data_IF_762247556705
#
_entry.id   IF_762247556705
#
_cell.length_a   1.000
_cell.length_b   1.000
_cell.length_c   1.000
_cell.angle_alpha   90.00
_cell.angle_beta   90.00
_cell.angle_gamma   90.00
#
_symmetry.space_group_name_H-M   'P 1'
#
loop_
_entity.id
_entity.type
_entity.pdbx_description
1 polymer ?
#
# COMPACT_ATOMS: atom_id res chain seq x y z
N UNK A 1 10.36 -5.36 9.82
CA UNK A 1 9.21 -5.01 10.80
C UNK A 1 8.47 -5.79 10.73
N UNK A 2 8.18 -6.23 12.32
CA UNK A 2 6.90 -7.18 12.74
C UNK A 2 5.11 -6.29 12.32
N UNK A 3 5.82 -4.55 12.14
CA UNK A 3 4.44 -4.15 11.44
C UNK A 3 4.23 -4.66 10.13
N UNK A 4 4.84 -4.63 9.34
CA UNK A 4 4.68 -5.31 7.87
C UNK A 4 3.40 -6.28 7.95
N UNK A 5 3.92 -7.50 8.37
CA UNK A 5 3.60 -8.62 9.06
C UNK A 5 2.23 -8.99 10.11
N UNK A 6 2.11 -7.35 10.72
CA UNK A 6 0.69 -7.40 11.66
C UNK A 6 -0.41 -6.64 10.29
N UNK A 7 0.12 -6.05 9.67
CA UNK A 7 -0.93 -5.52 8.37
C UNK A 7 -1.48 -6.46 7.84
N UNK A 8 -0.49 -7.32 6.94
CA UNK A 8 -0.58 -8.63 6.22
C UNK A 8 -1.73 -9.62 6.29
N UNK A 9 -1.62 -9.36 7.98
CA UNK A 9 -2.22 -10.61 9.07
C UNK A 9 -3.97 -9.57 9.07
N UNK A 10 -3.60 -8.63 9.54
CA UNK A 10 -5.42 -7.70 9.49
C UNK A 10 -5.57 -7.87 7.66
N UNK A 11 -4.95 -7.67 6.69
CA UNK A 11 -5.33 -7.85 5.80
C UNK A 11 -6.00 -9.03 5.36
N UNK A 12 -5.38 -10.24 5.52
CA UNK A 12 -5.31 -11.81 5.49
C UNK A 12 -7.42 -11.95 6.17
N UNK A 13 -7.34 -11.22 7.54
CA UNK A 13 -8.44 -11.28 8.41
C UNK A 13 -9.58 -10.57 7.86
N UNK A 14 -9.67 -9.82 6.74
CA UNK A 14 -10.49 -8.58 5.81
C UNK A 14 -10.50 -7.91 7.08
N UNK A 15 -9.62 -7.03 7.49
CA UNK A 15 -9.83 -5.86 8.46
C UNK A 15 -8.65 -5.10 8.03
N UNK A 16 -9.63 -4.75 6.32
CA UNK A 16 -8.67 -3.32 5.91
C UNK A 16 -8.45 -1.97 6.53
N UNK A 17 -8.73 -1.87 7.51
CA UNK A 17 -8.50 -0.48 8.19
C UNK A 17 -7.78 -0.63 8.99
N UNK A 18 -7.70 -1.14 10.02
CA UNK A 18 -6.41 -2.24 10.64
C UNK A 18 -4.64 -2.30 9.79
N UNK A 19 -5.28 -3.33 8.75
CA UNK A 19 -4.22 -3.34 8.10
C UNK A 19 -3.49 -1.99 7.47
N UNK A 20 -4.42 -0.86 6.79
CA UNK A 20 -3.83 0.21 6.45
C UNK A 20 -3.17 0.74 8.00
N UNK A 21 -3.48 0.83 8.87
CA UNK A 21 -3.00 1.97 10.45
C UNK A 21 -1.39 0.78 10.74
N UNK A 22 -1.67 -0.32 10.66
CA UNK A 22 -0.37 -0.77 10.83
C UNK A 22 0.58 -0.70 9.32
N UNK A 23 0.53 -0.56 8.05
CA UNK A 23 1.03 -0.24 7.68
C UNK A 23 1.45 1.39 7.01
N UNK A 24 0.56 2.31 7.80
CA UNK A 24 0.97 4.04 7.86
C UNK A 24 2.14 3.97 8.98
N UNK A 25 2.04 2.99 10.54
CA UNK A 25 2.77 3.10 11.34
C UNK A 25 4.50 2.72 11.04
N UNK A 26 4.36 1.17 9.19
CA UNK A 26 5.88 1.20 9.12
C UNK A 26 6.29 2.32 8.67
N UNK A 27 5.48 3.10 7.48
CA UNK A 27 5.62 3.82 7.07
C UNK A 27 6.75 5.46 7.50
N UNK A 28 6.27 5.66 8.59
CA UNK A 28 6.33 6.42 9.39
C UNK A 28 7.56 6.41 10.49
N UNK A 29 7.36 5.26 10.93
CA UNK A 29 8.41 5.04 11.80
C UNK A 29 9.99 4.25 11.23
N UNK A 30 9.43 3.44 10.21
CA UNK A 30 10.60 2.76 9.27
C UNK A 30 10.71 3.14 7.69
N UNK A 31 10.51 4.65 7.32
CA UNK A 31 10.53 5.28 6.07
C UNK A 31 11.53 4.89 5.10
N UNK A 32 12.71 4.12 5.95
CA UNK A 32 13.65 3.91 4.68
C UNK A 32 14.17 2.18 5.02
N UNK A 33 13.02 1.63 5.31
CA UNK A 33 13.25 -0.04 5.43
C UNK A 33 12.94 -0.54 4.32
N UNK A 34 13.46 -1.78 3.89
CA UNK A 34 13.57 -2.07 2.52
C UNK A 34 11.74 -3.00 2.59
N UNK A 35 11.24 -2.43 3.49
CA UNK A 35 9.51 -3.25 3.32
C UNK A 35 8.68 -2.22 3.22
N UNK A 36 9.29 -0.83 2.80
CA UNK A 36 8.69 0.53 2.15
C UNK A 36 7.79 0.16 1.44
N UNK A 37 8.53 0.06 0.35
CA UNK A 37 7.81 -0.35 -0.87
C UNK A 37 6.44 -1.48 -0.96
N UNK A 38 7.00 -1.96 -0.31
CA UNK A 38 5.62 -3.97 -0.30
C UNK A 38 5.04 -2.73 0.99
N UNK A 39 4.92 -2.09 2.29
CA UNK A 39 4.07 -1.83 2.87
C UNK A 39 3.01 -0.61 1.74
N UNK A 40 3.54 0.14 0.90
CA UNK A 40 2.76 1.42 0.38
C UNK A 40 1.89 0.41 -0.46
N UNK A 41 2.63 -0.38 -1.06
CA UNK A 41 1.52 -1.23 -2.21
C UNK A 41 0.53 -1.78 -1.32
N UNK A 42 0.89 -2.75 -0.32
CA UNK A 42 -0.05 -3.29 0.40
C UNK A 42 -1.42 -2.56 0.72
N UNK A 43 -0.50 -1.08 1.63
CA UNK A 43 -1.52 0.00 2.04
C UNK A 43 -2.55 0.77 0.96
N UNK A 44 -1.93 0.44 -0.52
CA UNK A 44 -2.65 1.18 -1.61
C UNK A 44 -4.02 -0.33 -1.66
N UNK A 45 -3.85 -1.36 -1.67
CA UNK A 45 -4.80 -2.57 -1.98
C UNK A 45 -5.61 -2.64 -0.63
N UNK A 46 -5.15 -2.05 0.64
CA UNK A 46 -6.06 -2.32 1.47
C UNK A 46 -7.33 -0.93 1.84
N UNK A 47 -6.78 0.21 0.93
CA UNK A 47 -7.61 1.23 0.78
C UNK A 47 -8.67 0.94 -0.25
N UNK A 48 -8.32 0.00 -1.27
CA UNK A 48 -9.32 -0.53 -2.24
C UNK A 48 -10.09 -1.33 -2.17
N UNK A 49 -9.72 -2.28 -0.93
CA UNK A 49 -10.77 -3.38 -0.46
C UNK A 49 -12.20 -2.52 0.44
N UNK A 50 -11.54 -1.36 0.99
CA UNK A 50 -12.52 -0.39 1.73
C UNK A 50 -13.16 0.73 0.77
N UNK A 51 -13.24 0.80 -0.61
CA UNK A 51 -13.46 1.38 -1.46
C UNK A 51 -12.90 3.00 -1.59
N UNK A 52 -11.90 3.07 -0.93
CA UNK A 52 -10.84 4.69 -0.90
C UNK A 52 -10.13 4.38 -1.87
N UNK A 53 -10.49 4.53 -3.20
CA UNK A 53 -9.83 4.53 -4.42
C UNK A 53 -8.88 5.41 -4.66
N UNK A 54 -9.29 6.86 -4.07
CA UNK A 54 -8.43 8.03 -3.85
C UNK A 54 -7.14 7.97 -3.21
N UNK A 55 -7.45 7.80 -2.56
CA UNK A 55 -6.11 7.47 -1.63
C UNK A 55 -5.26 5.71 -2.13
N UNK A 56 -6.17 5.40 -2.01
CA UNK A 56 -5.73 3.81 -3.32
C UNK A 56 -4.19 4.49 -4.04
N UNK A 57 -4.88 5.48 -5.35
CA UNK A 57 -4.25 5.73 -5.98
C UNK A 57 -3.05 6.34 -5.95
N UNK A 58 -3.01 7.28 -4.59
CA UNK A 58 -2.33 8.57 -4.14
C UNK A 58 -1.09 7.56 -3.85
N UNK A 59 -1.33 6.45 -3.31
CA UNK A 59 -0.34 5.59 -2.49
C UNK A 59 0.42 4.93 -3.72
N UNK A 60 -0.45 3.99 -4.91
CA UNK A 60 0.13 3.79 -5.80
C UNK A 60 0.98 4.58 -6.49
N UNK A 61 0.60 5.26 -6.99
CA UNK A 61 1.15 6.49 -7.86
C UNK A 61 2.60 6.68 -6.85
N UNK A 62 2.81 6.94 -5.34
CA UNK A 62 3.56 7.15 -4.54
C UNK A 62 4.85 6.18 -4.79
N UNK A 63 3.97 4.97 -4.35
CA UNK A 63 5.15 3.44 -4.66
C UNK A 63 5.74 4.04 -6.43
N UNK A 64 5.06 4.02 -7.51
CA UNK A 64 5.97 3.93 -8.45
C UNK A 64 6.63 5.49 -8.62
N UNK A 65 6.50 6.37 -8.16
CA UNK A 65 7.47 7.78 -7.98
C UNK A 65 8.53 7.77 -7.18
N UNK A 66 8.56 6.82 -5.79
CA UNK A 66 9.90 6.37 -5.08
C UNK A 66 10.63 5.12 -5.68
N UNK A 67 10.01 4.21 -6.00
CA UNK A 67 10.41 2.80 -6.40
C UNK A 67 10.41 2.12 -7.33
N UNK A 68 10.37 3.02 -8.46
CA UNK A 68 9.97 2.82 -10.01
C UNK A 68 10.78 1.28 -10.55
N UNK A 69 12.16 0.95 -9.82
CA UNK A 69 12.81 0.08 -10.37
C UNK A 69 12.33 -1.24 -9.47
N UNK A 70 11.73 -0.82 -8.09
CA UNK A 70 11.19 -2.14 -7.21
C UNK A 70 9.92 -2.81 -8.16
N UNK A 71 10.44 -4.45 -7.70
CA UNK A 71 8.90 -5.12 -8.22
C UNK A 71 7.66 -4.60 -7.80
N UNK A 72 7.34 -3.84 -6.30
CA UNK A 72 6.32 -3.26 -5.60
C UNK A 72 6.05 -1.97 -6.78
N UNK A 73 7.03 -1.03 -7.61
CA UNK A 73 6.87 -0.32 -8.58
C UNK A 73 5.77 -0.94 -9.88
N UNK A 74 6.68 -1.64 -10.19
CA UNK A 74 6.01 -2.53 -11.49
C UNK A 74 4.48 -2.68 -11.04
N UNK A 75 4.46 -3.49 -10.04
CA UNK A 75 3.06 -3.69 -9.58
C UNK A 75 1.95 -2.58 -9.29
N UNK A 76 2.58 -2.10 -8.82
CA UNK A 76 1.60 -0.73 -8.48
C UNK A 76 1.04 -0.04 -9.68
N UNK A 77 1.84 0.70 -10.90
CA UNK A 77 1.53 0.53 -12.08
C UNK A 77 0.68 -0.64 -12.79
N UNK A 78 0.50 -1.31 -13.42
CA UNK A 78 -0.26 -2.21 -13.38
C UNK A 78 -1.71 -2.26 -12.59
N UNK A 79 -1.64 -2.19 -11.39
CA UNK A 79 -2.60 -2.02 -10.21
C UNK A 79 -3.73 -0.60 -10.98
N UNK A 80 -2.27 0.31 -10.63
CA UNK A 80 -3.22 2.01 -11.05
C UNK A 80 -3.49 1.68 -12.11
N UNK A 81 -3.54 1.34 -13.52
CA UNK A 81 -4.11 1.14 -14.65
C UNK A 81 -5.51 0.22 -14.45
N UNK A 82 -5.95 -0.31 -13.62
CA UNK A 82 -6.86 -1.47 -13.19
C UNK A 82 -7.91 -0.38 -12.41
N UNK A 83 -7.37 0.54 -11.38
CA UNK A 83 -8.41 1.50 -10.98
C UNK A 83 -8.74 2.70 -11.71
N UNK A 84 -10.34 2.98 -11.14
CA UNK A 84 -11.07 4.00 -12.37
C UNK A 84 -10.62 5.38 -11.71
N UNK A 85 -9.75 6.21 -12.51
CA UNK A 85 -9.87 7.57 -12.01
C UNK A 85 -11.06 7.80 -11.72
N UNK A 86 -11.05 8.58 -10.17
CA UNK A 86 -12.15 9.17 -9.27
C UNK A 86 -12.27 10.37 -10.06
N UNK A 87 -13.75 10.29 -10.57
CA UNK A 87 -14.64 11.15 -11.73
C UNK A 87 -14.35 12.71 -10.52
#
# INVERSE_FOLDING_TARGET
>A
DAQYWLGDCYYNQKQHNQAIGAFEQLLINYPKSNKTPAALLRSAFARLAVNDTKNARLYLERVIAEYPAAEEGSLARMRLETVPKSK
#
